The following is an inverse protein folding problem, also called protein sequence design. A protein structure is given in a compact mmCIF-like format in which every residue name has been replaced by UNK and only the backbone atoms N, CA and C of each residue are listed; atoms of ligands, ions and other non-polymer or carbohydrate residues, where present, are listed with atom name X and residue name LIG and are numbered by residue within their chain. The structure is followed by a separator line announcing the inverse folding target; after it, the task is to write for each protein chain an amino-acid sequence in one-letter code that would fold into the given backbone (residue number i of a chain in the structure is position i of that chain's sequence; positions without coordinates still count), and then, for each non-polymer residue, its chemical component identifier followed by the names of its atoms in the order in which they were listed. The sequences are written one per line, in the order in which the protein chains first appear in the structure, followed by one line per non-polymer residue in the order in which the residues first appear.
data_IF_264131464808
#
_entry.id   IF_264131464808
#
_cell.length_a   1.000
_cell.length_b   1.000
_cell.length_c   1.000
_cell.angle_alpha   90.00
_cell.angle_beta   90.00
_cell.angle_gamma   90.00
#
_symmetry.space_group_name_H-M   'P 1'
#
loop_
_entity.id
_entity.type
_entity.pdbx_description
1 polymer ?
#
# COMPACT_ATOMS: atom_id res chain seq x y z
N UNK A 1 -20.57 13.92 14.29
CA UNK A 1 -20.27 13.30 13.40
C UNK A 1 -18.52 13.50 14.12
N UNK A 2 -18.60 12.72 14.83
CA UNK A 2 -17.38 12.71 16.10
C UNK A 2 -15.96 12.37 15.43
N UNK A 3 -15.04 13.05 15.40
CA UNK A 3 -13.49 13.06 15.31
C UNK A 3 -13.19 12.32 14.96
N UNK A 4 -13.39 10.55 15.70
CA UNK A 4 -13.28 9.36 14.96
C UNK A 4 -13.55 8.76 13.87
N UNK A 5 -15.11 9.45 13.48
CA UNK A 5 -15.04 8.80 12.10
C UNK A 5 -14.23 9.23 11.27
N UNK A 6 -13.82 10.82 11.87
CA UNK A 6 -12.98 11.60 10.12
C UNK A 6 -11.77 10.64 10.07
N UNK A 7 -11.22 10.86 11.49
CA UNK A 7 -10.00 9.51 11.39
C UNK A 7 -9.79 8.43 11.16
N UNK A 8 -10.70 7.81 11.57
CA UNK A 8 -11.03 5.87 10.82
C UNK A 8 -11.13 6.49 9.38
N UNK A 9 -12.05 7.32 9.17
CA UNK A 9 -12.16 7.37 7.14
C UNK A 9 -10.83 8.04 6.72
N UNK A 10 -10.22 9.04 7.47
CA UNK A 10 -8.48 9.31 6.71
C UNK A 10 -7.49 8.17 6.61
N UNK A 11 -7.90 7.28 7.61
CA UNK A 11 -6.78 6.03 7.88
C UNK A 11 -7.23 5.37 6.42
N UNK A 12 -8.80 4.62 6.43
CA UNK A 12 -9.03 4.20 5.66
C UNK A 12 -9.11 4.07 3.86
N UNK A 13 -9.40 5.55 3.80
CA UNK A 13 -9.28 6.08 2.71
C UNK A 13 -7.81 6.22 1.85
N UNK A 14 -6.53 6.43 2.47
CA UNK A 14 -4.99 6.73 2.61
C UNK A 14 -4.66 5.50 2.35
N UNK A 15 -5.34 4.65 3.38
CA UNK A 15 -5.24 3.07 3.10
C UNK A 15 -5.25 2.44 1.84
N UNK A 16 -6.19 2.96 1.26
CA UNK A 16 -6.36 1.78 0.13
C UNK A 16 -5.99 2.59 -0.98
N UNK A 17 -5.33 4.07 -1.18
CA UNK A 17 -4.98 4.58 -2.26
C UNK A 17 -3.63 4.29 -2.19
N UNK A 18 -2.80 4.44 -0.88
CA UNK A 18 -1.45 4.00 -1.03
C UNK A 18 -1.11 2.66 -1.58
N UNK A 19 -2.05 1.58 -0.99
CA UNK A 19 -2.88 0.68 -1.99
C UNK A 19 -2.48 0.56 -3.14
N UNK A 20 -3.54 1.34 -3.90
CA UNK A 20 -3.45 0.97 -5.34
C UNK A 20 -2.02 1.70 -6.13
N UNK A 21 -1.72 2.66 -5.60
CA UNK A 21 -0.44 3.44 -5.78
C UNK A 21 0.88 2.22 -6.18
N UNK A 22 0.90 1.83 -4.70
CA UNK A 22 1.73 0.56 -4.81
C UNK A 22 1.94 -0.47 -6.17
N UNK A 23 0.33 -0.90 -5.81
CA UNK A 23 0.24 -1.83 -7.14
C UNK A 23 0.02 -1.55 -8.47
N UNK A 24 -0.04 -0.24 -8.43
CA UNK A 24 0.17 0.47 -10.10
C UNK A 24 1.16 0.31 -10.02
N UNK A 25 2.70 0.95 -9.65
CA UNK A 25 4.22 0.31 -9.76
C UNK A 25 4.61 -0.76 -9.93
N UNK A 26 4.03 -2.10 -9.30
CA UNK A 26 4.56 -3.47 -9.32
C UNK A 26 4.01 -3.79 -10.81
N UNK A 27 2.32 -3.47 -11.06
CA UNK A 27 2.26 -3.91 -12.33
C UNK A 27 2.70 -3.46 -13.58
N UNK A 28 2.96 -2.14 -13.30
CA UNK A 28 3.52 -1.60 -14.40
C UNK A 28 5.36 -2.42 -14.95
N UNK A 29 5.87 -2.39 -13.67
CA UNK A 29 7.34 -2.97 -13.48
C UNK A 29 7.04 -4.30 -14.33
N UNK A 30 6.41 -5.55 -13.52
CA UNK A 30 6.08 -6.59 -14.29
C UNK A 30 5.87 -6.58 -15.74
N UNK A 31 5.14 -5.91 -15.96
CA UNK A 31 5.04 -5.61 -17.68
C UNK A 31 5.90 -4.49 -18.75
N UNK A 32 7.06 -4.26 -18.12
CA UNK A 32 8.25 -3.72 -18.10
C UNK A 32 9.64 -4.74 -18.20
N UNK A 33 9.05 -6.30 -18.16
CA UNK A 33 10.17 -7.23 -17.59
C UNK A 33 11.26 -6.75 -16.62
N UNK A 34 10.72 -5.99 -15.62
CA UNK A 34 11.24 -5.75 -14.20
C UNK A 34 10.74 -6.83 -13.07
N UNK A 35 12.13 -7.43 -13.14
CA UNK A 35 12.19 -8.83 -11.48
C UNK A 35 11.66 -7.94 -10.21
N UNK A 36 10.70 -8.18 -9.88
CA UNK A 36 10.28 -7.43 -8.65
C UNK A 36 10.24 -8.59 -7.07
N UNK A 37 11.14 -8.50 -6.35
CA UNK A 37 11.47 -9.35 -5.64
C UNK A 37 10.33 -9.51 -4.32
N UNK A 38 10.19 -8.12 -4.32
CA UNK A 38 8.70 -7.78 -2.80
C UNK A 38 7.98 -7.01 -3.21
N UNK A 39 6.94 -6.91 -2.74
CA UNK A 39 5.54 -5.92 -2.80
C UNK A 39 5.45 -5.59 -1.49
N UNK A 40 6.32 -4.31 -1.39
CA UNK A 40 5.48 -3.80 0.35
C UNK A 40 4.24 -2.79 0.05
N UNK A 41 3.43 -2.48 1.20
CA UNK A 41 2.46 -1.65 0.97
C UNK A 41 2.44 -1.19 2.19
N UNK A 42 2.78 0.35 1.83
CA UNK A 42 2.82 1.33 3.39
C UNK A 42 4.19 2.07 3.10
N UNK A 43 4.71 3.03 4.42
CA UNK A 43 5.61 3.93 4.77
C UNK A 43 6.48 3.53 5.21
N UNK A 44 7.33 3.38 4.95
CA UNK A 44 8.94 2.93 5.64
C UNK A 44 8.55 1.52 5.54
N UNK A 45 9.67 1.00 7.21
CA UNK A 45 10.13 -0.25 7.44
C UNK A 45 8.73 -1.21 7.30
N UNK A 46 9.03 -2.36 7.21
CA UNK A 46 7.35 -3.18 6.96
C UNK A 46 7.46 -3.27 8.85
N UNK A 47 5.99 -2.76 9.18
CA UNK A 47 5.28 -2.88 10.42
C UNK A 47 5.15 -4.50 10.09
N UNK A 48 4.69 -5.07 9.59
CA UNK A 48 4.54 -7.04 9.49
C UNK A 48 5.15 -6.93 8.56
N UNK A 49 5.85 -8.16 8.59
CA UNK A 49 7.07 -8.77 7.90
C UNK A 49 6.20 -10.61 8.13
N UNK A 50 5.31 -10.95 7.11
CA UNK A 50 4.91 -12.52 6.86
C UNK A 50 5.89 -12.64 5.86
N UNK A 51 7.15 -13.92 6.27
CA UNK A 51 7.42 -14.90 5.07
C UNK A 51 6.99 -15.81 4.84
N UNK A 52 6.02 -16.20 3.73
CA UNK A 52 6.02 -17.53 2.98
C UNK A 52 6.66 -18.87 3.68
#
# INVERSE_FOLDING_TARGET
MDILNTVFALIVTLGILVTIHEYGHFWVARRCGVKVLRFSVGFGTPLIRWRD
#
